data_IF_101447875209
#
_entry.id   IF_101447875209
#
_cell.length_a   1.000
_cell.length_b   1.000
_cell.length_c   1.000
_cell.angle_alpha   90.00
_cell.angle_beta   90.00
_cell.angle_gamma   90.00
#
_symmetry.space_group_name_H-M   'P 1'
#
loop_
_entity.id
_entity.type
_entity.pdbx_description
1 polymer ?
#
# COMPACT_ATOMS: atom_id res chain seq x y z
N UNK A 1 37.87 8.98 40.87
CA UNK A 1 37.12 8.86 39.54
C UNK A 1 35.41 8.32 40.30
N UNK A 2 34.44 9.01 39.57
CA UNK A 2 33.11 9.18 40.36
C UNK A 2 32.27 8.14 39.33
N UNK A 3 31.95 6.91 39.47
CA UNK A 3 30.95 6.43 38.54
C UNK A 3 29.80 7.52 39.06
N UNK A 4 29.15 8.60 38.79
CA UNK A 4 27.63 8.63 39.10
C UNK A 4 26.55 7.64 38.12
N UNK A 5 25.89 6.73 38.56
CA UNK A 5 25.36 5.41 38.05
C UNK A 5 23.70 6.15 37.61
N UNK A 6 23.38 6.08 36.38
CA UNK A 6 22.30 6.44 35.49
C UNK A 6 21.11 5.67 36.44
N UNK A 7 20.55 6.32 36.94
CA UNK A 7 19.08 6.08 37.76
C UNK A 7 18.17 6.61 37.93
N UNK A 8 18.03 7.84 37.18
CA UNK A 8 17.15 8.84 37.49
C UNK A 8 15.82 8.81 35.92
N UNK A 9 15.79 7.72 35.08
CA UNK A 9 14.85 7.94 34.39
C UNK A 9 14.04 6.18 34.27
N UNK A 10 14.25 5.37 35.04
CA UNK A 10 13.71 4.00 35.15
C UNK A 10 11.94 3.78 34.93
N UNK A 11 11.16 5.17 35.96
CA UNK A 11 10.19 4.81 35.63
C UNK A 11 9.28 5.59 34.43
N UNK A 12 10.60 6.61 33.87
CA UNK A 12 9.41 7.19 32.84
C UNK A 12 9.39 6.92 31.38
N UNK A 13 9.75 5.76 31.12
CA UNK A 13 9.83 4.95 29.99
C UNK A 13 9.32 3.90 30.04
N UNK A 14 8.70 2.96 30.81
CA UNK A 14 7.99 1.70 31.64
C UNK A 14 7.13 1.88 30.56
N UNK A 15 6.93 0.78 29.76
CA UNK A 15 5.57 0.50 28.80
C UNK A 15 4.54 -0.36 29.88
N UNK A 16 3.57 0.06 30.13
CA UNK A 16 2.57 -0.63 30.75
C UNK A 16 2.26 -1.71 29.95
N UNK A 17 2.03 -2.99 30.34
CA UNK A 17 1.93 -4.47 29.96
C UNK A 17 0.60 -4.12 28.95
N UNK A 18 -0.27 -3.97 29.61
CA UNK A 18 -1.77 -3.70 28.90
C UNK A 18 -1.70 -2.94 27.42
N UNK A 19 -0.16 -1.62 27.47
CA UNK A 19 -0.39 -1.02 26.43
C UNK A 19 0.57 -1.53 25.62
N UNK A 20 1.38 -2.96 26.13
CA UNK A 20 3.11 -2.75 24.97
C UNK A 20 1.95 -3.62 23.69
N UNK A 21 1.08 -4.23 23.10
CA UNK A 21 0.38 -4.77 22.34
C UNK A 21 0.58 -3.69 21.26
N UNK A 22 -0.22 -2.15 21.93
CA UNK A 22 -0.71 -1.25 20.50
C UNK A 22 0.71 -0.53 20.91
N UNK A 23 1.58 -0.54 21.26
CA UNK A 23 3.37 0.12 21.21
C UNK A 23 3.86 -0.89 20.37
N UNK A 24 4.03 -1.76 20.17
CA UNK A 24 4.43 -2.23 19.50
C UNK A 24 3.78 -2.30 17.85
N UNK A 25 2.30 -2.41 17.78
CA UNK A 25 1.92 -2.62 16.58
C UNK A 25 2.01 -0.98 16.27
N UNK A 26 2.69 -0.02 16.85
CA UNK A 26 2.83 1.03 16.42
C UNK A 26 4.40 1.68 16.11
N UNK A 27 4.63 1.06 16.67
CA UNK A 27 6.41 0.92 16.09
C UNK A 27 6.32 0.30 15.00
N UNK A 28 5.93 -0.96 14.69
CA UNK A 28 5.82 -2.07 13.35
C UNK A 28 5.22 -1.06 12.57
N UNK A 29 4.38 -0.39 12.65
CA UNK A 29 3.63 0.61 11.47
C UNK A 29 4.59 1.77 11.21
N UNK A 30 5.15 2.21 11.51
CA UNK A 30 6.34 3.43 11.49
C UNK A 30 7.40 3.04 10.87
N UNK A 31 7.95 1.42 11.03
CA UNK A 31 8.92 1.00 10.56
C UNK A 31 8.48 0.75 9.32
N UNK A 32 7.05 -0.38 9.32
CA UNK A 32 6.49 -0.40 7.71
C UNK A 32 6.46 1.12 6.49
N UNK A 33 6.09 2.01 7.36
CA UNK A 33 6.26 3.17 6.49
C UNK A 33 7.74 3.48 6.28
N UNK A 34 8.70 3.53 6.78
CA UNK A 34 9.81 4.11 6.88
C UNK A 34 10.61 3.20 6.11
N UNK A 35 10.69 1.72 5.94
CA UNK A 35 10.99 1.38 5.01
C UNK A 35 10.25 1.30 3.29
N UNK A 36 9.03 1.79 3.50
CA UNK A 36 8.66 1.73 2.13
C UNK A 36 8.80 3.42 1.50
N UNK A 37 9.09 4.27 2.15
CA UNK A 37 10.02 5.36 1.59
C UNK A 37 11.37 5.26 1.70
N UNK A 38 12.06 4.81 2.32
CA UNK A 38 13.50 4.04 2.22
C UNK A 38 13.69 3.23 0.57
N UNK A 39 12.54 2.39 0.25
CA UNK A 39 12.45 1.74 -0.87
C UNK A 39 12.20 2.49 -1.91
N UNK A 40 11.39 3.70 -1.65
CA UNK A 40 11.20 4.81 -2.80
C UNK A 40 12.27 5.81 -3.31
N UNK A 41 13.13 5.81 -1.82
CA UNK A 41 14.09 6.77 -2.27
C UNK A 41 15.36 6.37 -2.76
N UNK A 42 15.56 5.38 -2.08
CA UNK A 42 16.96 4.67 -2.21
C UNK A 42 17.02 3.16 -2.99
N UNK A 43 16.22 2.50 -3.16
CA UNK A 43 15.95 1.13 -3.72
C UNK A 43 15.55 1.16 -5.41
N UNK A 44 14.50 1.62 -5.56
CA UNK A 44 13.38 2.30 -6.91
C UNK A 44 14.83 3.03 -7.77
N UNK A 45 15.49 3.98 -7.20
CA UNK A 45 15.72 5.46 -8.37
C UNK A 45 17.16 4.97 -8.68
N UNK A 46 17.87 3.26 -8.31
CA UNK A 46 18.94 2.97 -8.72
C UNK A 46 19.00 1.84 -9.21
N UNK A 47 19.54 1.53 -10.30
CA UNK A 47 19.61 0.01 -11.21
C UNK A 47 19.76 -1.30 -10.28
N UNK A 48 21.60 -0.53 -9.83
CA UNK A 48 22.22 -1.62 -9.69
C UNK A 48 22.39 -1.68 -7.30
N UNK A 49 22.93 -2.58 -7.24
CA UNK A 49 22.76 -2.42 -5.74
C UNK A 49 23.87 -1.91 -5.35
N UNK A 50 25.29 -1.56 -5.98
CA UNK A 50 26.62 -0.91 -5.42
C UNK A 50 26.06 0.53 -5.33
N UNK A 51 25.43 0.83 -6.40
CA UNK A 51 24.83 2.11 -6.25
C UNK A 51 23.63 2.79 -5.25
N UNK A 52 22.86 2.04 -4.65
CA UNK A 52 22.02 2.01 -3.86
C UNK A 52 22.91 2.02 -2.19
N UNK A 53 24.35 1.16 -2.66
CA UNK A 53 24.92 1.27 -1.21
C UNK A 53 25.54 2.39 -0.72
N UNK A 54 26.00 3.12 -1.89
CA UNK A 54 26.64 4.11 -2.39
C UNK A 54 25.96 5.51 -2.04
N UNK A 55 24.47 5.70 -2.39
CA UNK A 55 23.53 6.33 -1.67
C UNK A 55 22.96 6.48 -0.64
N UNK A 56 23.37 5.20 0.31
CA UNK A 56 22.55 4.65 1.40
C UNK A 56 22.52 6.20 2.58
N UNK A 57 21.39 5.92 3.16
CA UNK A 57 21.10 7.07 4.02
C UNK A 57 21.99 6.95 5.23
N UNK A 58 22.59 8.33 5.53
CA UNK A 58 23.42 8.01 6.84
C UNK A 58 22.62 7.28 8.15
N UNK A 59 21.65 7.68 8.80
CA UNK A 59 20.51 7.29 9.49
C UNK A 59 20.41 5.87 9.71
N UNK A 60 20.98 5.14 8.57
CA UNK A 60 20.71 3.36 8.54
C UNK A 60 22.00 2.65 8.31
N UNK A 61 22.17 1.80 9.24
CA UNK A 61 23.77 1.12 9.63
C UNK A 61 23.81 0.08 7.99
N UNK A 62 25.31 0.18 7.37
CA UNK A 62 25.53 -0.54 6.32
C UNK A 62 24.68 -2.03 6.47
N UNK A 63 25.06 -2.87 7.67
CA UNK A 63 24.88 -4.34 7.58
C UNK A 63 23.29 -4.80 7.43
N UNK A 64 22.36 -3.40 8.30
CA UNK A 64 20.83 -3.39 8.08
C UNK A 64 20.45 -3.35 6.38
N UNK A 65 21.06 -1.73 6.07
CA UNK A 65 21.03 -1.47 4.63
C UNK A 65 21.00 -3.21 3.65
N UNK A 66 22.53 -3.74 3.35
CA UNK A 66 22.59 -4.84 2.95
C UNK A 66 21.56 -6.08 2.80
N UNK A 67 20.79 -6.28 4.48
CA UNK A 67 19.73 -6.93 4.73
C UNK A 67 18.44 -6.40 4.10
N UNK A 68 18.27 -5.14 3.80
CA UNK A 68 17.01 -4.81 3.05
C UNK A 68 16.95 -5.00 1.86
N UNK A 69 18.32 -4.83 1.11
CA UNK A 69 18.78 -5.33 0.01
C UNK A 69 18.19 -6.35 -0.69
N UNK A 70 18.96 -7.34 0.06
CA UNK A 70 18.54 -9.18 0.01
C UNK A 70 17.14 -9.11 0.21
N UNK A 71 16.16 -8.73 0.87
CA UNK A 71 14.90 -8.65 1.30
C UNK A 71 14.12 -8.31 -0.13
N UNK A 72 14.56 -6.80 -0.31
CA UNK A 72 14.05 -6.53 -1.63
C UNK A 72 13.59 -7.31 -2.85
N UNK A 73 15.71 -8.18 -2.80
CA UNK A 73 15.82 -8.48 -4.25
C UNK A 73 15.36 -9.65 -4.08
N UNK A 74 14.68 -10.57 -3.48
CA UNK A 74 14.15 -12.25 -2.83
C UNK A 74 13.02 -11.95 -3.63
N UNK A 75 12.69 -12.77 -4.27
CA UNK A 75 11.27 -13.43 -5.20
C UNK A 75 10.68 -13.61 -4.80
N UNK A 76 10.20 -14.05 -2.88
CA UNK A 76 9.15 -13.54 -2.36
C UNK A 76 8.79 -12.27 -2.26
N UNK A 77 9.80 -11.11 -1.88
CA UNK A 77 9.56 -9.82 -2.37
C UNK A 77 8.47 -9.40 -3.87
N UNK A 78 9.10 -9.78 -4.63
CA UNK A 78 8.98 -9.36 -6.12
C UNK A 78 7.43 -9.78 -6.08
N UNK A 79 7.37 -11.26 -5.92
CA UNK A 79 6.08 -12.23 -6.06
C UNK A 79 5.01 -10.87 -5.33
N UNK A 80 4.79 -10.84 -4.33
CA UNK A 80 4.17 -9.90 -3.56
C UNK A 80 3.76 -8.13 -4.07
N UNK A 81 4.83 -7.99 -4.43
CA UNK A 81 5.01 -6.58 -5.14
C UNK A 81 3.69 -6.76 -6.25
N UNK A 82 4.14 -7.89 -7.19
CA UNK A 82 3.53 -8.16 -8.38
C UNK A 82 2.26 -8.44 -7.87
N UNK A 83 1.44 -8.72 -7.08
CA UNK A 83 0.16 -9.24 -6.61
C UNK A 83 -0.43 -8.11 -6.41
N UNK A 84 0.30 -7.00 -5.74
CA UNK A 84 -0.15 -6.27 -4.86
C UNK A 84 -0.28 -5.29 -6.28
N UNK A 85 0.50 -5.21 -7.25
CA UNK A 85 0.47 -3.64 -8.34
C UNK A 85 -0.59 -4.20 -9.53
N UNK A 86 -1.13 -5.64 -9.55
CA UNK A 86 -2.25 -5.86 -10.22
C UNK A 86 -3.30 -4.79 -9.66
N UNK A 87 -4.00 -4.27 -10.78
CA UNK A 87 -5.03 -3.58 -10.88
C UNK A 87 -6.33 -4.05 -10.21
N UNK A 88 -6.54 -4.68 -8.63
CA UNK A 88 -8.18 -4.69 -8.71
C UNK A 88 -9.14 -4.29 -9.32
N UNK A 89 -9.75 -5.12 -9.72
CA UNK A 89 -11.56 -5.04 -10.45
C UNK A 89 -12.08 -4.44 -8.95
N UNK A 90 -13.39 -3.25 -9.41
CA UNK A 90 -14.04 -2.86 -8.75
C UNK A 90 -14.65 -4.13 -8.26
N UNK A 91 -15.01 -5.03 -9.03
CA UNK A 91 -15.75 -6.43 -7.89
C UNK A 91 -15.02 -6.81 -7.32
N UNK A 92 -13.15 -7.22 -7.42
CA UNK A 92 -12.82 -7.60 -6.57
C UNK A 92 -12.29 -6.85 -5.06
N UNK A 93 -12.52 -5.63 -5.03
CA UNK A 93 -12.28 -4.73 -4.39
C UNK A 93 -14.18 -4.58 -3.42
N UNK A 94 -14.97 -4.95 -4.15
CA UNK A 94 -16.49 -5.13 -3.06
C UNK A 94 -16.18 -6.64 -2.33
N UNK A 95 -15.69 -7.60 -2.89
CA UNK A 95 -16.12 -9.20 -2.17
C UNK A 95 -14.82 -8.60 -0.97
N UNK A 96 -13.61 -7.96 -1.17
CA UNK A 96 -12.44 -7.73 -0.34
C UNK A 96 -12.87 -7.22 1.20
N UNK A 97 -13.74 -5.67 0.42
CA UNK A 97 -13.94 -5.18 1.70
C UNK A 97 -15.49 -5.63 2.53
N UNK A 98 -16.41 -6.06 1.91
CA UNK A 98 -17.49 -7.14 2.37
C UNK A 98 -17.00 -8.31 3.19
N UNK A 99 -15.61 -8.35 3.08
CA UNK A 99 -15.60 -10.12 3.84
C UNK A 99 -15.68 -9.63 5.59
N UNK A 100 -16.77 -10.61 5.78
CA UNK A 100 -17.10 -11.11 7.19
C UNK A 100 -15.89 -11.40 7.91
N UNK A 101 -15.83 -10.90 9.26
CA UNK A 101 -15.14 -11.92 10.07
C UNK A 101 -15.63 -13.21 10.85
N UNK A 102 -15.38 -14.68 10.79
CA UNK A 102 -15.79 -15.56 10.77
C UNK A 102 -16.21 -15.52 12.21
N UNK A 103 -15.79 -15.05 13.68
CA UNK A 103 -15.28 -14.96 14.94
C UNK A 103 -16.91 -13.77 15.51
N UNK A 104 -17.14 -12.92 13.99
CA UNK A 104 -18.04 -11.86 14.54
C UNK A 104 -19.57 -11.70 14.16
N UNK A 105 -20.35 -11.30 15.25
CA UNK A 105 -21.47 -11.95 14.77
C UNK A 105 -22.03 -10.10 14.39
N UNK A 106 -22.96 -10.22 13.10
CA UNK A 106 -23.47 -9.26 12.55
C UNK A 106 -24.85 -9.21 12.67
N UNK A 107 -25.47 -8.15 12.70
CA UNK A 107 -26.87 -7.49 12.94
C UNK A 107 -27.43 -8.07 11.82
N UNK A 108 -27.17 -7.36 10.88
CA UNK A 108 -27.56 -7.37 9.63
C UNK A 108 -27.12 -8.95 8.72
N UNK A 109 -28.02 -9.47 7.90
CA UNK A 109 -28.14 -10.95 7.00
C UNK A 109 -26.94 -10.66 5.74
N UNK A 110 -26.12 -11.67 5.43
CA UNK A 110 -25.15 -11.47 4.12
C UNK A 110 -25.74 -12.19 2.97
N UNK A 111 -27.01 -12.00 2.68
CA UNK A 111 -27.72 -13.21 1.88
C UNK A 111 -27.43 -11.81 0.53
N UNK A 112 -28.26 -10.49 0.58
CA UNK A 112 -27.85 -9.49 -0.18
C UNK A 112 -26.74 -9.16 -0.90
N UNK A 113 -25.50 -9.48 -0.12
CA UNK A 113 -24.18 -9.25 -0.67
C UNK A 113 -23.97 -10.33 -1.21
N UNK A 114 -24.55 -12.01 -0.78
CA UNK A 114 -24.04 -12.79 -1.57
C UNK A 114 -24.32 -12.64 -2.82
N UNK A 115 -26.01 -12.52 -2.99
CA UNK A 115 -26.72 -12.35 -4.24
C UNK A 115 -25.61 -11.23 -5.56
N UNK A 116 -25.48 -10.24 -4.88
CA UNK A 116 -25.01 -9.47 -5.52
C UNK A 116 -23.25 -9.72 -6.08
N UNK A 117 -22.56 -10.53 -5.84
CA UNK A 117 -21.70 -11.41 -5.87
C UNK A 117 -21.91 -11.90 -6.73
N UNK A 118 -22.97 -12.86 -6.55
CA UNK A 118 -23.37 -13.89 -7.79
C UNK A 118 -23.90 -13.24 -9.16
N UNK A 119 -24.41 -12.33 -8.77
CA UNK A 119 -24.51 -11.22 -10.13
C UNK A 119 -23.84 -11.18 -11.10
N UNK A 120 -22.87 -10.10 -9.82
CA UNK A 120 -21.20 -10.10 -10.48
C UNK A 120 -20.66 -11.30 -11.30
N UNK A 121 -20.26 -12.34 -10.59
CA UNK A 121 -19.92 -13.60 -11.02
C UNK A 121 -20.65 -13.98 -12.67
N UNK A 122 -21.98 -13.67 -12.28
CA UNK A 122 -22.49 -14.43 -14.03
C UNK A 122 -22.27 -13.41 -15.04
N UNK A 123 -22.48 -12.08 -14.86
CA UNK A 123 -22.30 -10.66 -15.65
C UNK A 123 -20.93 -10.99 -16.51
N UNK A 124 -19.73 -11.64 -15.59
CA UNK A 124 -18.55 -11.43 -16.07
C UNK A 124 -18.19 -12.82 -16.53
N UNK A 125 -18.62 -13.97 -16.51
CA UNK A 125 -18.99 -15.28 -17.18
C UNK A 125 -19.38 -14.92 -18.79
N UNK A 126 -20.31 -14.59 -18.46
CA UNK A 126 -21.60 -13.98 -19.85
C UNK A 126 -20.34 -13.14 -20.80
N UNK A 127 -19.82 -12.51 -20.94
CA UNK A 127 -18.36 -11.11 -21.23
C UNK A 127 -17.49 -12.07 -21.94
N UNK A 128 -17.16 -12.90 -20.95
CA UNK A 128 -15.61 -13.88 -21.68
C UNK A 128 -16.20 -14.95 -22.91
N UNK A 129 -17.13 -14.95 -23.06
CA UNK A 129 -17.78 -15.90 -24.61
C UNK A 129 -18.42 -15.13 -25.86
N UNK A 130 -18.67 -13.30 -25.49
CA UNK A 130 -18.61 -12.50 -26.43
C UNK A 130 -17.83 -11.69 -26.77
N UNK A 131 -16.56 -12.13 -28.18
CA UNK A 131 -16.14 -10.85 -28.51
C UNK A 131 -16.46 -9.58 -28.90
N UNK A 132 -17.23 -9.02 -28.49
CA UNK A 132 -17.53 -7.91 -28.41
C UNK A 132 -16.84 -6.60 -27.68
N UNK A 133 -16.18 -5.62 -28.47
CA UNK A 133 -15.22 -4.71 -27.99
C UNK A 133 -15.69 -3.87 -26.46
N UNK A 134 -16.54 -4.09 -25.85
CA UNK A 134 -17.20 -3.37 -24.71
C UNK A 134 -17.25 -4.36 -23.42
N UNK A 135 -15.88 -3.92 -22.61
CA UNK A 135 -16.26 -5.02 -21.60
C UNK A 135 -17.50 -4.16 -20.50
N UNK A 136 -18.56 -4.65 -19.73
CA UNK A 136 -18.94 -4.28 -19.11
C UNK A 136 -18.53 -4.15 -17.41
N UNK A 137 -18.80 -3.02 -17.22
CA UNK A 137 -18.15 -3.22 -15.47
C UNK A 137 -19.14 -3.76 -14.77
N UNK A 138 -19.43 -5.27 -14.23
CA UNK A 138 -20.07 -5.97 -13.53
C UNK A 138 -20.64 -5.17 -12.23
N UNK A 139 -19.57 -4.44 -11.79
CA UNK A 139 -19.74 -3.72 -10.48
C UNK A 139 -21.31 -2.84 -10.82
N UNK A 140 -20.59 -1.70 -11.97
CA UNK A 140 -21.61 -0.52 -12.29
C UNK A 140 -22.61 -0.95 -12.51
N UNK A 141 -22.78 -2.08 -13.29
CA UNK A 141 -24.43 -2.76 -13.61
C UNK A 141 -25.20 -2.92 -12.63
N UNK A 142 -24.53 -3.87 -11.40
CA UNK A 142 -25.53 -4.26 -10.16
C UNK A 142 -25.61 -3.14 -9.26
N UNK A 143 -24.33 -2.29 -9.13
CA UNK A 143 -24.56 -1.01 -7.90
C UNK A 143 -25.02 0.08 -8.76
N UNK A 144 -25.56 0.31 -9.98
CA UNK A 144 -25.76 1.59 -10.17
C UNK A 144 -24.54 2.74 -11.15
N UNK A 145 -24.89 3.77 -11.61
CA UNK A 145 -23.73 4.62 -11.74
C UNK A 145 -23.25 5.17 -10.70
N UNK A 146 -22.26 5.76 -10.75
CA UNK A 146 -21.64 6.37 -9.28
C UNK A 146 -22.16 7.85 -9.52
N UNK A 147 -22.50 8.15 -8.35
CA UNK A 147 -22.69 9.09 -7.50
C UNK A 147 -22.27 10.41 -7.80
N UNK A 148 -22.52 11.92 -8.62
CA UNK A 148 -21.69 13.07 -8.14
C UNK A 148 -21.34 13.59 -7.12
N UNK A 149 -19.65 13.24 -6.54
CA UNK A 149 -18.94 13.31 -5.69
C UNK A 149 -18.60 12.90 -4.29
N UNK A 150 -19.11 11.42 -4.73
CA UNK A 150 -18.62 9.88 -4.32
C UNK A 150 -18.18 8.40 -5.28
N UNK A 151 -17.01 8.22 -4.52
CA UNK A 151 -16.27 7.18 -5.41
C UNK A 151 -17.02 5.89 -4.39
N UNK A 152 -17.70 4.77 -4.81
CA UNK A 152 -18.28 3.80 -4.29
C UNK A 152 -17.08 2.93 -4.03
N UNK A 153 -17.04 2.10 -2.89
CA UNK A 153 -15.54 1.05 -2.64
C UNK A 153 -14.67 2.17 -1.94
N UNK A 154 -14.22 3.34 -2.47
CA UNK A 154 -13.30 3.84 -1.91
C UNK A 154 -13.12 4.66 -0.68
N UNK A 155 -14.01 4.26 -0.16
CA UNK A 155 -14.10 4.79 1.68
C UNK A 155 -14.99 6.56 1.45
N UNK A 156 -15.03 7.23 3.10
CA UNK A 156 -15.26 8.24 2.71
C UNK A 156 -15.00 9.65 2.19
N UNK A 157 -15.80 10.40 1.76
CA UNK A 157 -15.02 11.94 0.73
C UNK A 157 -13.57 11.62 0.02
N UNK A 158 -13.66 10.17 -0.39
CA UNK A 158 -12.83 10.00 -2.12
C UNK A 158 -13.87 10.53 -3.37
N UNK A 159 -13.23 11.11 -4.16
CA UNK A 159 -13.88 11.58 -5.47
C UNK A 159 -13.46 11.75 -6.39
N UNK A 160 -14.15 11.48 -7.92
CA UNK A 160 -13.18 11.17 -9.17
C UNK A 160 -12.34 12.15 -9.17
N UNK A 161 -12.86 13.69 -8.91
CA UNK A 161 -11.85 14.85 -9.25
C UNK A 161 -10.55 14.49 -8.21
N UNK A 162 -10.65 14.39 -7.00
CA UNK A 162 -9.65 14.23 -5.74
C UNK A 162 -8.50 12.83 -6.29
N UNK A 163 -8.96 11.97 -7.26
CA UNK A 163 -8.44 10.75 -7.51
C UNK A 163 -7.84 11.47 -8.65
N UNK A 164 -8.07 12.04 -9.65
CA UNK A 164 -7.70 12.78 -10.80
C UNK A 164 -6.45 13.34 -10.16
N UNK A 165 -6.37 14.54 -9.53
CA UNK A 165 -5.96 15.70 -8.57
C UNK A 165 -4.20 14.59 -8.62
N UNK A 166 -4.62 13.52 -7.91
CA UNK A 166 -3.84 12.74 -7.07
C UNK A 166 -3.06 11.86 -8.17
N UNK A 167 -3.33 11.64 -9.17
CA UNK A 167 -2.82 11.00 -10.68
C UNK A 167 -1.66 12.64 -10.98
N UNK A 168 -2.06 13.86 -11.42
CA UNK A 168 -1.70 14.73 -12.12
C UNK A 168 -0.28 14.66 -11.03
N UNK A 169 -0.49 14.83 -9.30
CA UNK A 169 0.93 15.02 -8.49
C UNK A 169 1.45 13.78 -9.12
N UNK A 170 1.07 12.54 -8.95
CA UNK A 170 2.27 11.74 -9.16
C UNK A 170 3.00 11.97 -10.70
N UNK A 171 2.09 12.23 -11.82
CA UNK A 171 3.11 12.24 -12.95
C UNK A 171 4.00 13.43 -13.28
N UNK A 172 3.49 14.71 -12.17
CA UNK A 172 4.25 15.81 -12.05
C UNK A 172 5.42 15.34 -10.90
N UNK A 173 5.50 14.59 -9.74
CA UNK A 173 6.63 13.71 -8.97
C UNK A 173 7.49 13.41 -9.55
N UNK A 174 7.23 12.26 -10.86
CA UNK A 174 7.67 11.29 -11.49
C UNK A 174 8.53 12.15 -12.43
N UNK A 175 8.06 13.40 -13.11
CA UNK A 175 9.21 14.16 -14.21
C UNK A 175 10.03 14.87 -13.25
N UNK A 176 9.71 15.44 -11.82
CA UNK A 176 10.73 15.84 -11.17
C UNK A 176 11.57 15.24 -11.20
N UNK A 177 11.69 14.01 -10.27
CA UNK A 177 12.55 13.09 -10.20
C UNK A 177 13.80 12.93 -11.37
N UNK A 178 12.96 12.75 -12.40
CA UNK A 178 13.74 12.11 -13.64
C UNK A 178 14.58 13.46 -13.82
N UNK A 179 14.80 14.25 -13.97
CA UNK A 179 15.06 16.09 -14.19
C UNK A 179 16.22 15.85 -13.05
N UNK A 180 15.80 15.48 -11.95
CA UNK A 180 16.81 15.46 -10.38
C UNK A 180 17.76 14.70 -10.80
N UNK A 181 17.88 13.74 -11.70
CA UNK A 181 18.36 12.68 -11.76
C UNK A 181 19.42 13.15 -12.78
N UNK A 182 18.62 13.49 -13.96
CA UNK A 182 19.68 14.03 -15.21
C UNK A 182 20.53 15.18 -14.85
N UNK A 183 20.22 16.04 -14.02
CA UNK A 183 20.99 17.31 -13.51
C UNK A 183 22.34 16.75 -12.84
N UNK A 184 22.13 15.44 -11.86
CA UNK A 184 23.35 14.67 -11.30
C UNK A 184 24.01 13.99 -12.33
N UNK A 185 23.36 13.13 -13.29
CA UNK A 185 24.15 12.66 -14.33
C UNK A 185 25.07 13.61 -15.25
N UNK A 186 24.54 14.81 -15.49
CA UNK A 186 25.39 16.04 -16.18
C UNK A 186 26.95 16.31 -15.39
N UNK A 187 26.43 16.46 -14.70
CA UNK A 187 27.53 17.04 -13.37
C UNK A 187 29.24 16.18 -13.14
N UNK A 188 28.52 15.33 -13.52
CA UNK A 188 29.94 14.30 -13.71
C UNK A 188 30.69 14.10 -14.87
#
# INVERSE_FOLDING_TARGET
>A
MKQTSNLRNKGKYDIHEGAKKWVFQSISNAWRKYKNQLYKDHFEPYENDEFRMENRPVDVPDSQFRELLRYWNSDTYKEKKKETSESLSSKDIFVATRKRKPDRVYKASYVDTLNKIAEMDRIQSTQETEDDSQSVDAFASIMGPEHPGRLILYGRGVTKTSLKRKVGDIGTSLSSTDEILQQKMVEM
#
